data_IF_599944485151
#
_entry.id   IF_599944485151
#
_cell.length_a   1.000
_cell.length_b   1.000
_cell.length_c   1.000
_cell.angle_alpha   90.00
_cell.angle_beta   90.00
_cell.angle_gamma   90.00
#
_symmetry.space_group_name_H-M   'P 1'
#
loop_
_entity.id
_entity.type
_entity.pdbx_description
1 polymer ?
#
# COMPACT_ATOMS: atom_id res chain seq x y z
N UNK A 1 -3.66 3.31 21.49
CA UNK A 1 -2.64 2.76 21.37
C UNK A 1 -1.37 3.15 21.18
N UNK A 2 -0.23 2.75 22.07
CA UNK A 2 1.03 3.27 21.88
C UNK A 2 1.35 3.16 20.54
N UNK A 3 2.87 4.08 20.62
CA UNK A 3 3.01 4.39 19.04
C UNK A 3 3.54 2.87 18.54
N UNK A 4 4.52 2.55 19.37
CA UNK A 4 5.18 0.53 18.97
C UNK A 4 3.63 0.25 18.59
N UNK A 5 2.36 -0.36 19.72
CA UNK A 5 1.58 -0.80 18.70
C UNK A 5 0.92 -0.63 17.91
N UNK A 6 0.50 0.67 17.73
CA UNK A 6 0.48 1.19 16.27
C UNK A 6 1.45 0.98 14.96
N UNK A 7 2.78 0.99 15.18
CA UNK A 7 3.66 0.27 14.33
C UNK A 7 3.64 -1.29 14.06
N UNK A 8 3.32 -1.99 14.93
CA UNK A 8 3.16 -3.47 15.08
C UNK A 8 1.91 -3.84 14.51
N UNK A 9 0.90 -3.06 14.43
CA UNK A 9 -0.57 -3.19 14.09
C UNK A 9 -0.34 -3.29 12.34
N UNK A 10 0.70 -1.94 12.21
CA UNK A 10 0.34 -1.49 10.40
C UNK A 10 1.38 -2.63 9.51
N UNK A 11 2.43 -2.85 10.45
CA UNK A 11 3.52 -3.98 9.56
C UNK A 11 2.52 -4.98 9.61
N UNK A 12 2.03 -5.59 10.47
CA UNK A 12 1.47 -6.98 10.71
C UNK A 12 0.54 -7.01 8.74
N UNK A 13 -0.43 -5.79 8.72
CA UNK A 13 -1.47 -5.47 8.10
C UNK A 13 -1.07 -5.09 6.58
N UNK A 14 0.38 -4.61 6.30
CA UNK A 14 1.09 -4.84 5.06
C UNK A 14 1.91 -5.72 4.79
N UNK A 15 2.10 -6.79 5.92
CA UNK A 15 1.97 -8.35 5.37
C UNK A 15 1.18 -9.07 5.50
N UNK A 16 -0.26 -9.46 6.08
CA UNK A 16 -0.97 -9.38 5.45
C UNK A 16 -1.25 -9.48 3.93
N UNK A 17 -1.32 -8.22 3.39
CA UNK A 17 -1.47 -7.65 1.71
C UNK A 17 -0.53 -8.40 1.22
N UNK A 18 0.38 -8.61 1.40
CA UNK A 18 1.93 -9.41 0.99
C UNK A 18 1.53 -10.62 1.21
N UNK A 19 0.98 -11.26 1.66
CA UNK A 19 0.49 -13.10 2.14
C UNK A 19 -0.89 -13.38 0.92
N UNK A 20 -1.50 -12.00 0.86
CA UNK A 20 -2.90 -12.44 0.43
C UNK A 20 -3.76 -12.57 1.57
N UNK A 21 -3.44 -12.77 2.94
CA UNK A 21 -4.74 -12.44 3.66
C UNK A 21 -5.25 -11.40 3.97
N UNK A 22 -6.22 -10.89 2.90
CA UNK A 22 -7.03 -9.73 2.99
C UNK A 22 -8.02 -9.93 4.07
N UNK A 23 -8.81 -10.76 4.64
CA UNK A 23 -9.49 -10.83 5.66
C UNK A 23 -8.96 -9.90 7.19
N UNK A 24 -7.46 -10.32 7.20
CA UNK A 24 -6.86 -9.74 8.46
C UNK A 24 -6.30 -8.26 8.24
N UNK A 25 -6.29 -7.86 6.98
CA UNK A 25 -5.59 -7.22 6.26
C UNK A 25 -6.97 -5.71 6.59
N UNK A 26 -8.05 -6.32 5.99
CA UNK A 26 -9.35 -5.27 6.08
C UNK A 26 -9.71 -5.13 7.81
N UNK A 27 -9.78 -5.85 8.55
CA UNK A 27 -10.18 -6.26 9.62
C UNK A 27 -9.39 -5.20 10.50
N UNK A 28 -7.92 -4.40 10.63
CA UNK A 28 -7.26 -3.68 11.05
C UNK A 28 -7.93 -2.20 10.14
N UNK A 29 -8.44 -2.26 9.13
CA UNK A 29 -9.28 -1.02 8.71
C UNK A 29 -10.61 0.10 8.63
N UNK A 30 -10.98 0.65 9.42
CA UNK A 30 -11.88 1.71 9.31
C UNK A 30 -12.98 1.78 7.91
N UNK A 31 -14.27 1.53 8.77
CA UNK A 31 -15.24 1.18 6.91
C UNK A 31 -15.10 2.32 6.06
N UNK A 32 -14.63 3.34 6.59
CA UNK A 32 -14.35 5.22 5.85
C UNK A 32 -13.06 5.14 5.90
N UNK A 33 -12.20 3.55 4.84
CA UNK A 33 -10.94 4.16 4.95
C UNK A 33 -10.87 4.50 3.59
N UNK A 34 -10.00 5.47 3.50
CA UNK A 34 -9.42 6.09 1.97
C UNK A 34 -8.35 5.36 1.86
N UNK A 35 -7.72 5.39 0.56
CA UNK A 35 -5.95 5.25 -0.16
C UNK A 35 -6.05 6.10 -0.75
N UNK A 36 -4.93 7.06 -1.19
CA UNK A 36 -4.83 8.11 -2.16
C UNK A 36 -3.38 7.57 -2.86
N UNK A 37 -3.40 7.98 -4.16
CA UNK A 37 -2.24 7.37 -4.98
C UNK A 37 -1.85 8.85 -5.74
N UNK A 38 -1.20 10.07 -4.97
CA UNK A 38 -1.01 11.17 -6.20
C UNK A 38 -0.03 11.26 -7.33
N UNK A 39 0.16 11.60 -8.37
CA UNK A 39 0.67 11.82 -9.21
C UNK A 39 -0.75 11.19 -10.97
N UNK A 40 -0.03 11.14 -11.75
CA UNK A 40 -0.90 10.70 -13.30
C UNK A 40 -0.69 9.12 -13.47
N UNK A 41 -0.53 8.50 -12.88
CA UNK A 41 -0.22 7.25 -13.41
C UNK A 41 -1.51 6.01 -13.83
N UNK A 42 -1.68 6.01 -15.11
CA UNK A 42 -2.54 5.15 -15.22
C UNK A 42 -3.47 4.47 -14.52
N UNK A 43 -4.86 4.86 -14.03
CA UNK A 43 -5.29 3.59 -13.15
C UNK A 43 -5.27 3.70 -12.19
N UNK A 44 -4.32 3.99 -11.65
CA UNK A 44 -3.53 3.78 -10.20
C UNK A 44 -4.01 4.89 -9.64
N UNK A 45 -3.33 6.35 -9.90
CA UNK A 45 -3.55 7.46 -9.57
C UNK A 45 -4.67 8.11 -8.68
N UNK A 46 -5.14 8.67 -7.98
CA UNK A 46 -6.26 9.03 -7.30
C UNK A 46 -6.92 8.59 -5.78
N UNK A 47 -7.70 8.89 -5.46
CA UNK A 47 -8.37 8.38 -3.74
C UNK A 47 -9.71 7.01 -4.53
N UNK A 48 -8.69 6.18 -3.46
CA UNK A 48 -9.75 4.77 -3.19
C UNK A 48 -10.26 4.82 -2.34
N UNK A 49 -11.84 5.07 -2.22
CA UNK A 49 -12.48 5.12 -0.89
C UNK A 49 -13.67 3.82 -0.51
N UNK A 50 -13.08 3.41 0.49
CA UNK A 50 -13.83 2.32 0.67
C UNK A 50 -12.82 0.65 0.64
N UNK A 51 -13.36 0.15 1.57
CA UNK A 51 -12.83 -1.65 0.92
C UNK A 51 -12.95 -2.08 -0.08
N UNK A 52 -14.29 -1.75 -0.79
CA UNK A 52 -14.16 -2.74 -1.99
C UNK A 52 -13.47 -1.86 -3.01
N UNK A 53 -13.21 -0.47 -2.79
CA UNK A 53 -12.81 0.38 -3.60
C UNK A 53 -10.86 -0.07 -3.78
N UNK A 54 -10.54 -0.47 -2.40
CA UNK A 54 -9.55 -0.75 -2.33
C UNK A 54 -8.96 -2.62 -2.67
N UNK A 55 -10.32 -3.08 -2.67
CA UNK A 55 -9.97 -4.68 -2.95
C UNK A 55 -10.04 -4.42 -4.09
N UNK A 56 -10.59 -3.93 -5.28
CA UNK A 56 -10.89 -3.82 -6.98
C UNK A 56 -9.04 -3.66 -6.87
N UNK A 57 -8.70 -2.58 -6.78
CA UNK A 57 -7.50 -1.49 -6.64
C UNK A 57 -6.33 -2.71 -6.64
N UNK A 58 -6.37 -3.79 -5.41
CA UNK A 58 -5.76 -4.79 -5.16
C UNK A 58 -5.52 -5.70 -6.16
N UNK A 59 -6.76 -6.15 -6.77
CA UNK A 59 -7.30 -7.48 -7.72
C UNK A 59 -6.21 -6.56 -8.78
N UNK A 60 -6.37 -5.31 -9.57
CA UNK A 60 -5.74 -4.95 -10.66
C UNK A 60 -4.43 -5.05 -10.26
N UNK A 61 -3.32 -4.84 -9.22
CA UNK A 61 -2.22 -4.87 -8.72
C UNK A 61 -1.75 -6.29 -9.39
N UNK A 62 -2.88 -7.12 -8.76
CA UNK A 62 -2.50 -8.47 -8.82
C UNK A 62 -2.66 -9.13 -10.75
N UNK A 63 -2.94 -8.50 -11.49
CA UNK A 63 -3.04 -8.49 -12.91
C UNK A 63 -1.71 -8.14 -13.16
N UNK A 64 -1.36 -6.53 -13.10
CA UNK A 64 -0.14 -6.06 -13.35
C UNK A 64 1.01 -6.96 -12.98
N UNK A 65 1.33 -7.54 -12.05
CA UNK A 65 2.42 -8.64 -11.30
C UNK A 65 1.66 -9.82 -11.25
N UNK A 66 2.05 -11.03 -12.23
CA UNK A 66 1.23 -12.08 -12.00
C UNK A 66 1.98 -13.65 -11.08
N UNK A 67 2.85 -12.92 -10.41
CA UNK A 67 4.17 -13.41 -9.84
C UNK A 67 3.71 -13.03 -8.43
N UNK A 68 3.39 -12.18 -8.23
CA UNK A 68 3.06 -11.22 -6.93
C UNK A 68 4.43 -9.77 -6.92
N UNK A 69 4.13 -9.14 -6.17
CA UNK A 69 5.02 -7.59 -5.78
C UNK A 69 5.54 -8.17 -4.57
N UNK A 70 6.82 -7.81 -4.44
CA UNK A 70 7.45 -8.57 -2.91
C UNK A 70 7.50 -6.75 -2.17
N UNK A 71 7.56 -6.88 -1.01
CA UNK A 71 7.48 -5.35 -0.77
C UNK A 71 8.65 -5.77 0.86
N UNK A 72 9.71 -5.20 0.94
CA UNK A 72 10.97 -5.10 1.80
C UNK A 72 10.91 -3.85 3.10
N UNK A 73 10.18 -3.62 4.03
CA UNK A 73 9.93 -2.64 4.44
C UNK A 73 11.21 -2.14 5.38
N UNK A 74 11.81 -1.00 5.00
CA UNK A 74 13.45 -0.63 4.96
C UNK A 74 13.52 0.32 6.57
N UNK A 75 12.25 0.90 6.38
CA UNK A 75 12.20 1.87 8.15
C UNK A 75 10.34 1.67 8.18
N UNK A 76 10.39 2.26 9.48
CA UNK A 76 9.05 2.15 9.98
C UNK A 76 8.90 3.25 11.45
N UNK A 77 8.48 3.72 10.73
CA UNK A 77 8.20 5.14 12.33
C UNK A 77 6.73 5.12 12.88
N UNK A 78 6.90 5.53 13.95
CA UNK A 78 4.94 5.73 14.33
C UNK A 78 5.16 6.80 15.58
N UNK A 79 3.52 7.55 15.42
CA UNK A 79 2.95 8.42 16.33
C UNK A 79 2.18 7.60 17.41
N UNK A 80 1.29 8.75 17.97
CA UNK A 80 0.09 7.97 18.65
C UNK A 80 -1.07 8.14 17.80
N UNK A 81 -1.43 8.54 16.71
CA UNK A 81 -2.28 8.59 15.46
C UNK A 81 -1.54 8.47 13.66
N UNK A 82 -0.30 8.20 13.89
CA UNK A 82 0.54 7.78 12.24
C UNK A 82 1.66 6.52 12.68
N UNK A 83 1.26 5.86 11.32
CA UNK A 83 2.48 5.10 11.12
C UNK A 83 3.32 5.33 9.55
N UNK A 84 4.45 5.74 9.12
CA UNK A 84 5.18 5.65 8.57
C UNK A 84 6.15 4.73 7.93
N UNK A 85 5.70 4.48 7.00
CA UNK A 85 6.64 2.77 6.49
C UNK A 85 7.01 3.24 5.19
N UNK A 86 8.47 3.36 5.05
CA UNK A 86 9.55 3.66 4.05
C UNK A 86 9.53 1.91 3.56
N UNK A 87 9.19 1.59 2.12
CA UNK A 87 9.77 0.36 1.62
C UNK A 87 10.17 0.30 0.13
N UNK A 88 10.26 -1.35 -0.14
CA UNK A 88 10.81 -1.24 -1.54
C UNK A 88 9.62 -2.16 -2.47
N UNK A 89 9.20 -2.21 -3.69
CA UNK A 89 8.51 -2.77 -3.71
C UNK A 89 9.17 -3.62 -5.21
N UNK A 90 9.17 -4.67 -5.52
CA UNK A 90 9.90 -5.23 -6.37
C UNK A 90 9.05 -6.48 -6.59
N UNK A 91 9.11 -6.91 -8.29
CA UNK A 91 7.82 -7.70 -9.05
C UNK A 91 8.56 -7.74 -10.69
N UNK A 92 8.03 -8.53 -11.13
CA UNK A 92 8.16 -9.14 -12.47
C UNK A 92 6.73 -8.49 -13.20
N UNK A 93 6.61 -7.86 -13.87
CA UNK A 93 5.24 -7.16 -14.67
C UNK A 93 4.95 -8.21 -15.76
N UNK A 94 3.60 -7.47 -16.41
CA UNK A 94 2.94 -8.65 -17.16
C UNK A 94 3.41 -7.94 -18.61
N UNK A 95 4.38 -6.51 -18.74
CA UNK A 95 4.58 -6.44 -20.12
C UNK A 95 6.26 -7.42 -19.92
N UNK A 96 6.71 -8.47 -18.86
CA UNK A 96 8.36 -8.54 -19.32
C UNK A 96 9.34 -7.84 -18.78
N UNK A 97 8.76 -6.67 -18.18
CA UNK A 97 9.82 -5.56 -17.72
C UNK A 97 10.01 -6.18 -15.99
N UNK A 98 11.15 -5.81 -15.54
CA UNK A 98 10.95 -5.72 -13.82
C UNK A 98 10.94 -4.75 -13.29
N UNK A 99 10.28 -4.52 -12.42
CA UNK A 99 9.98 -3.15 -11.41
C UNK A 99 10.69 -3.29 -10.25
N UNK A 100 11.07 -2.11 -9.84
CA UNK A 100 11.91 -1.95 -8.58
C UNK A 100 11.63 -0.51 -8.67
N UNK A 101 10.94 -0.31 -7.42
CA UNK A 101 10.79 1.27 -6.79
C UNK A 101 10.76 1.50 -5.16
N UNK A 102 10.75 2.65 -5.09
CA UNK A 102 11.15 3.35 -3.58
C UNK A 102 9.65 3.96 -3.18
N UNK A 103 9.04 3.71 -1.93
CA UNK A 103 7.50 4.03 -1.41
C UNK A 103 7.82 4.58 0.14
N UNK A 104 7.21 5.93 0.00
CA UNK A 104 6.78 5.84 1.50
C UNK A 104 5.26 6.12 1.76
N UNK A 105 4.58 5.22 2.64
CA UNK A 105 3.34 5.33 3.01
C UNK A 105 3.02 6.01 4.37
N UNK A 106 2.16 6.55 4.11
CA UNK A 106 1.36 7.40 5.57
C UNK A 106 0.05 6.70 5.68
N UNK A 107 -0.09 6.21 6.95
CA UNK A 107 -0.88 5.59 7.77
C UNK A 107 -1.54 6.47 8.82
N UNK A 108 -2.69 7.01 8.60
CA UNK A 108 -3.47 7.69 9.59
C UNK A 108 -4.04 6.68 10.41
N UNK A 109 -4.67 7.27 11.88
CA UNK A 109 -5.11 6.03 12.99
C UNK A 109 -6.15 6.78 13.32
N UNK A 110 -6.93 6.11 13.63
CA UNK A 110 -8.54 6.87 14.27
C UNK A 110 -9.05 5.65 15.16
N UNK A 111 -9.47 5.65 16.36
CA UNK A 111 -9.77 4.21 17.05
C UNK A 111 -9.41 3.04 16.78
N UNK A 112 -8.12 3.22 16.68
CA UNK A 112 -7.08 2.10 16.36
C UNK A 112 -6.96 1.19 15.64
N UNK A 113 -7.86 1.93 13.91
CA UNK A 113 -7.81 1.24 12.92
C UNK A 113 -6.92 2.48 11.91
N UNK A 114 -6.65 1.78 10.94
CA UNK A 114 -6.20 2.55 9.40
C UNK A 114 -7.16 3.50 8.92
N UNK A 115 -7.46 4.88 8.43
CA UNK A 115 -8.74 4.88 8.18
C UNK A 115 -8.03 6.22 6.93
N UNK A 116 -6.57 6.12 6.86
CA UNK A 116 -6.67 7.00 6.01
C UNK A 116 -5.10 6.71 5.77
N UNK A 117 -4.87 5.71 4.07
CA UNK A 117 -3.95 6.01 3.79
C UNK A 117 -3.15 6.49 2.43
N UNK A 118 -1.65 7.08 2.44
CA UNK A 118 -1.21 8.10 1.35
C UNK A 118 -0.01 7.01 0.93
N UNK A 119 0.10 6.73 -0.42
CA UNK A 119 0.94 6.30 -0.96
C UNK A 119 1.81 7.49 -1.66
N UNK A 120 3.23 7.73 -1.31
CA UNK A 120 4.15 8.07 -2.37
C UNK A 120 5.11 7.51 -2.99
N UNK A 121 5.52 7.68 -4.37
CA UNK A 121 6.43 6.79 -4.85
C UNK A 121 6.56 7.64 -5.89
N UNK A 122 7.91 7.16 -6.39
CA UNK A 122 8.35 7.71 -8.03
C UNK A 122 7.36 7.57 -9.06
N UNK A 123 6.65 8.50 -9.20
CA UNK A 123 5.22 8.09 -10.20
C UNK A 123 5.93 7.94 -11.47
N UNK A 124 6.96 8.93 -11.79
CA UNK A 124 7.91 8.99 -12.93
C UNK A 124 8.11 7.36 -13.60
N UNK A 125 9.07 6.98 -12.72
CA UNK A 125 9.50 5.53 -13.00
C UNK A 125 7.95 4.69 -12.92
N UNK A 126 7.22 4.23 -11.67
CA UNK A 126 6.42 3.62 -11.94
C UNK A 126 5.60 3.64 -13.31
N UNK A 127 5.14 5.06 -14.01
CA UNK A 127 4.67 5.06 -15.10
C UNK A 127 5.61 4.25 -16.73
N UNK A 128 6.86 4.41 -16.37
CA UNK A 128 8.34 4.59 -17.40
C UNK A 128 8.03 2.93 -17.72
N UNK A 129 8.01 2.09 -16.12
CA UNK A 129 8.07 0.62 -16.40
C UNK A 129 6.71 -0.03 -16.32
N UNK A 130 5.55 0.21 -16.07
CA UNK A 130 4.03 -0.53 -15.43
C UNK A 130 3.77 0.08 -17.09
N UNK A 131 3.45 1.59 -18.04
CA UNK A 131 2.62 1.90 -19.11
C UNK A 131 3.38 2.64 -19.87
N UNK A 132 4.73 1.85 -20.29
CA UNK A 132 5.52 2.49 -21.20
C UNK A 132 6.22 2.23 -22.26
#
# INVERSE_FOLDING_TARGET
MTPSQNKDMVVATWTAFGSGDIKTAFANMADNVSWLIPGNIPGTSGVKRGKDEILKFMSGIGNVFPEGLKSEITRAHATDDAVILELTNRGKVNNGKFYENEYCFVFELENGKIRRIREYVDTQKAKEILFG
#
